data_IF_051749281511
#
_entry.id   IF_051749281511
#
_cell.length_a   1.000
_cell.length_b   1.000
_cell.length_c   1.000
_cell.angle_alpha   90.00
_cell.angle_beta   90.00
_cell.angle_gamma   90.00
#
_symmetry.space_group_name_H-M   'P 1'
#
loop_
_entity.id
_entity.type
_entity.pdbx_description
1 polymer ?
#
# COMPACT_ATOMS: atom_id res chain seq x y z
N UNK A 1 10.62 16.85 26.99
CA UNK A 1 9.76 17.13 25.95
C UNK A 1 9.56 16.98 24.79
N UNK A 2 8.40 15.60 24.51
CA UNK A 2 7.37 15.48 25.19
C UNK A 2 7.13 13.86 24.78
N UNK A 3 6.94 12.73 26.02
CA UNK A 3 6.60 11.83 26.18
C UNK A 3 5.00 11.83 25.81
N UNK A 4 4.72 11.41 24.68
CA UNK A 4 2.97 11.63 24.34
C UNK A 4 2.42 10.02 24.04
N UNK A 5 2.75 8.92 25.64
CA UNK A 5 1.96 8.10 26.02
C UNK A 5 0.51 8.27 25.66
N UNK A 6 -0.06 7.12 24.62
CA UNK A 6 -1.10 6.83 24.18
C UNK A 6 -1.94 6.86 25.19
N UNK A 7 -3.12 7.95 25.61
CA UNK A 7 -3.92 7.72 26.64
C UNK A 7 -5.56 6.64 26.04
N UNK A 8 -4.90 5.34 26.94
CA UNK A 8 -5.96 4.31 26.30
C UNK A 8 -6.72 4.21 28.15
N UNK A 9 -8.18 4.51 27.78
CA UNK A 9 -9.12 3.58 28.19
C UNK A 9 -10.08 3.11 26.85
N UNK A 10 -10.19 1.39 27.12
CA UNK A 10 -10.89 0.67 26.89
C UNK A 10 -11.91 0.36 28.12
N UNK A 11 -12.93 1.18 28.11
CA UNK A 11 -14.43 0.74 28.70
C UNK A 11 -14.89 -0.60 27.88
N UNK A 12 -15.35 -1.42 28.77
CA UNK A 12 -16.11 -2.73 28.47
C UNK A 12 -17.27 -2.62 27.96
N UNK A 13 -17.28 -2.53 26.44
CA UNK A 13 -18.61 -2.89 25.91
C UNK A 13 -19.56 -3.70 26.41
N UNK A 14 -20.78 -3.31 27.06
CA UNK A 14 -21.77 -3.76 27.45
C UNK A 14 -22.24 -3.77 26.17
N UNK A 15 -23.19 -5.14 25.62
CA UNK A 15 -24.22 -5.22 25.09
C UNK A 15 -24.16 -5.37 23.84
N UNK A 16 -24.93 -6.64 23.25
CA UNK A 16 -25.13 -6.84 22.13
C UNK A 16 -24.78 -8.05 21.21
N UNK A 17 -24.73 -9.51 22.10
CA UNK A 17 -25.15 -10.32 21.17
C UNK A 17 -25.16 -12.11 22.23
N UNK A 18 -26.42 -12.16 22.65
CA UNK A 18 -26.99 -13.51 23.63
C UNK A 18 -26.70 -14.40 22.46
N UNK A 19 -25.50 -15.33 22.80
CA UNK A 19 -25.18 -16.65 23.00
C UNK A 19 -24.46 -16.88 24.16
N UNK A 20 -25.26 -17.83 24.90
CA UNK A 20 -24.75 -18.53 26.11
C UNK A 20 -23.64 -20.10 25.96
N UNK A 21 -22.28 -19.91 25.33
CA UNK A 21 -21.76 -21.06 25.43
C UNK A 21 -20.54 -20.80 24.40
N UNK A 22 -19.48 -19.89 25.46
CA UNK A 22 -17.79 -20.37 25.09
C UNK A 22 -17.54 -19.26 26.58
N UNK A 23 -16.96 -20.15 27.61
CA UNK A 23 -16.33 -19.62 28.90
C UNK A 23 -15.26 -19.71 28.64
N UNK A 24 -14.10 -19.09 27.65
CA UNK A 24 -12.70 -19.11 27.90
C UNK A 24 -12.04 -18.00 27.45
N UNK A 25 -11.97 -16.88 27.73
CA UNK A 25 -10.98 -15.41 26.92
C UNK A 25 -10.50 -14.50 27.70
N UNK A 26 -10.00 -15.39 28.78
CA UNK A 26 -9.37 -14.85 30.15
C UNK A 26 -7.82 -15.21 30.02
N UNK A 27 -7.70 -16.28 29.03
CA UNK A 27 -6.29 -16.31 28.91
C UNK A 27 -5.27 -15.93 28.04
N UNK A 28 -4.78 -14.69 28.82
CA UNK A 28 -3.74 -14.16 28.17
C UNK A 28 -2.70 -14.52 27.14
N UNK A 29 -2.77 -14.61 25.92
CA UNK A 29 -1.79 -14.49 25.12
C UNK A 29 -0.62 -15.10 25.57
N UNK A 30 -0.29 -16.46 25.35
CA UNK A 30 0.70 -17.15 25.56
C UNK A 30 2.15 -17.10 25.12
N UNK A 31 3.18 -16.78 25.67
CA UNK A 31 4.55 -16.20 24.78
C UNK A 31 4.95 -17.25 23.82
N UNK A 32 4.55 -18.61 23.74
CA UNK A 32 5.06 -19.42 22.40
C UNK A 32 4.16 -18.92 21.37
N UNK A 33 2.82 -18.42 21.67
CA UNK A 33 2.44 -17.98 20.19
C UNK A 33 2.25 -16.41 20.01
N UNK A 34 2.65 -15.66 20.51
CA UNK A 34 3.56 -14.23 20.14
C UNK A 34 4.93 -14.50 19.56
N UNK A 35 5.21 -15.17 19.97
CA UNK A 35 6.84 -16.07 19.51
C UNK A 35 6.60 -16.52 17.72
N UNK A 36 5.27 -17.44 17.67
CA UNK A 36 5.10 -17.76 16.15
C UNK A 36 4.53 -16.63 15.62
N UNK A 37 3.56 -16.00 16.06
CA UNK A 37 3.36 -14.72 15.44
C UNK A 37 4.33 -13.72 14.76
N UNK A 38 5.78 -13.20 15.78
CA UNK A 38 6.61 -12.56 15.19
C UNK A 38 7.57 -13.31 14.09
N UNK A 39 7.66 -14.75 14.23
CA UNK A 39 8.03 -15.40 13.29
C UNK A 39 7.19 -15.36 11.92
N UNK A 40 6.19 -15.81 11.84
CA UNK A 40 4.69 -15.85 10.73
C UNK A 40 5.03 -14.28 10.33
N UNK A 41 4.83 -13.47 10.76
CA UNK A 41 4.70 -11.80 10.15
C UNK A 41 6.09 -11.50 9.40
N UNK A 42 7.07 -11.87 9.96
CA UNK A 42 8.84 -11.46 9.60
C UNK A 42 9.00 -12.95 8.62
N UNK A 43 8.37 -14.08 8.16
CA UNK A 43 8.29 -15.18 7.33
C UNK A 43 8.74 -14.17 5.89
N UNK A 44 9.92 -14.90 4.74
CA UNK A 44 10.14 -14.08 3.68
C UNK A 44 8.80 -14.85 2.93
N UNK A 45 8.08 -15.44 2.89
CA UNK A 45 6.93 -15.88 1.99
C UNK A 45 5.51 -14.99 2.11
N UNK A 46 5.10 -14.63 1.48
CA UNK A 46 3.67 -13.67 1.67
C UNK A 46 2.49 -13.81 2.15
N UNK A 47 2.23 -15.24 1.81
CA UNK A 47 1.00 -16.08 1.97
C UNK A 47 1.48 -16.54 3.95
N UNK A 48 2.35 -16.77 3.91
CA UNK A 48 2.84 -17.13 5.62
C UNK A 48 2.09 -16.16 6.51
N UNK A 49 3.08 -14.68 5.77
CA UNK A 49 2.54 -13.53 6.84
C UNK A 49 1.25 -12.96 6.91
N UNK A 50 0.78 -12.92 5.18
CA UNK A 50 -0.96 -12.65 5.37
C UNK A 50 -1.84 -13.49 6.65
N UNK A 51 -1.64 -14.90 6.13
CA UNK A 51 -1.91 -16.05 7.22
C UNK A 51 -1.67 -15.28 8.93
N UNK A 52 -0.44 -15.24 9.32
CA UNK A 52 -0.61 -14.65 10.32
C UNK A 52 -1.02 -13.62 10.76
N UNK A 53 -0.82 -12.53 9.70
CA UNK A 53 -1.51 -11.17 9.87
C UNK A 53 -3.17 -11.37 10.82
N UNK A 54 -3.82 -12.01 9.57
CA UNK A 54 -5.55 -12.58 9.68
C UNK A 54 -5.70 -13.75 11.53
N UNK A 55 -4.78 -14.40 11.79
CA UNK A 55 -4.88 -15.03 12.84
C UNK A 55 -5.12 -13.94 13.88
N UNK A 56 -4.43 -13.14 13.68
CA UNK A 56 -4.17 -11.74 15.22
C UNK A 56 -5.27 -10.57 14.88
N UNK A 57 -5.69 -10.99 13.67
CA UNK A 57 -7.02 -9.46 13.28
C UNK A 57 -8.15 -9.66 14.41
N UNK A 58 -7.96 -10.64 14.66
CA UNK A 58 -9.44 -10.63 15.94
C UNK A 58 -9.08 -10.77 17.31
N UNK A 59 -7.80 -9.92 17.87
CA UNK A 59 -7.37 -10.21 18.84
C UNK A 59 -6.94 -8.45 18.90
N UNK A 60 -7.43 -7.12 20.40
CA UNK A 60 -7.34 -6.09 19.79
C UNK A 60 -5.97 -6.08 21.50
N UNK A 61 -5.29 -6.45 21.44
CA UNK A 61 -4.33 -6.47 22.49
C UNK A 61 -3.15 -6.16 22.13
N UNK A 62 -2.57 -5.45 23.59
CA UNK A 62 -1.25 -4.36 23.33
C UNK A 62 -0.21 -5.60 23.02
N UNK A 63 0.10 -6.46 22.91
CA UNK A 63 1.18 -6.98 22.36
C UNK A 63 1.22 -7.56 20.98
N UNK A 64 -0.21 -7.57 20.52
CA UNK A 64 -0.70 -7.45 19.00
C UNK A 64 -0.53 -6.42 18.29
N UNK A 65 0.00 -5.32 19.33
CA UNK A 65 -0.04 -4.35 18.24
C UNK A 65 1.42 -3.59 18.45
N UNK A 66 2.02 -3.94 19.38
CA UNK A 66 3.72 -4.14 19.56
C UNK A 66 4.11 -4.89 18.43
N UNK A 67 3.60 -5.91 18.32
CA UNK A 67 3.95 -7.42 16.99
C UNK A 67 4.20 -6.64 15.94
N UNK A 68 2.83 -5.58 15.43
CA UNK A 68 2.36 -4.85 14.03
C UNK A 68 3.26 -3.56 13.86
N UNK A 69 3.92 -3.16 15.08
CA UNK A 69 4.60 -1.84 15.42
C UNK A 69 5.89 -2.36 15.24
N UNK A 70 6.72 -3.51 15.47
CA UNK A 70 7.85 -4.01 15.20
C UNK A 70 7.67 -5.01 13.88
N UNK A 71 7.05 -5.18 13.02
CA UNK A 71 6.60 -5.52 11.37
C UNK A 71 6.48 -4.23 10.47
N UNK A 72 6.12 -3.54 10.84
CA UNK A 72 6.34 -1.93 10.33
C UNK A 72 7.61 -1.53 10.06
N UNK A 73 8.21 -1.31 11.46
CA UNK A 73 9.50 -0.90 11.49
C UNK A 73 10.97 -2.20 10.98
N UNK A 74 10.58 -3.10 10.65
CA UNK A 74 11.01 -4.24 10.28
C UNK A 74 11.57 -3.87 8.45
N UNK A 75 13.04 -4.01 8.22
CA UNK A 75 13.18 -4.44 6.99
C UNK A 75 12.76 -5.64 6.01
N UNK A 76 12.33 -6.74 6.84
CA UNK A 76 11.44 -8.04 6.46
C UNK A 76 10.01 -7.59 6.24
N UNK A 77 9.37 -8.56 5.48
CA UNK A 77 8.02 -8.34 5.23
C UNK A 77 7.77 -7.77 4.29
N UNK A 78 6.92 -8.22 3.35
CA UNK A 78 6.46 -7.95 1.84
C UNK A 78 6.14 -6.18 2.13
N UNK A 79 6.10 -4.87 1.40
CA UNK A 79 5.67 -3.87 1.42
C UNK A 79 4.48 -3.43 1.23
N UNK A 80 4.21 -4.02 0.40
CA UNK A 80 2.54 -3.81 -0.37
C UNK A 80 1.26 -4.88 0.89
N UNK A 81 2.06 -6.03 1.35
CA UNK A 81 1.25 -6.33 2.56
C UNK A 81 1.01 -5.32 3.84
N UNK A 82 2.21 -4.44 3.96
CA UNK A 82 2.08 -3.43 5.33
C UNK A 82 1.46 -2.42 5.21
N UNK A 83 1.10 -2.50 3.82
CA UNK A 83 0.43 -1.40 2.90
C UNK A 83 -1.69 -1.91 3.47
N UNK A 84 -1.35 -2.78 2.82
CA UNK A 84 -2.83 -3.82 3.58
C UNK A 84 -3.07 -4.23 4.60
N UNK A 85 -2.37 -4.52 5.47
CA UNK A 85 -2.17 -4.53 7.01
C UNK A 85 -3.15 -3.32 7.44
N UNK A 86 -2.74 -1.97 6.96
CA UNK A 86 -3.12 -0.64 7.43
C UNK A 86 -4.10 -0.52 6.96
N UNK A 87 -4.71 -0.90 5.78
CA UNK A 87 -6.19 -0.60 4.91
C UNK A 87 -6.57 -1.59 6.13
N UNK A 88 -6.24 -2.67 6.32
CA UNK A 88 -7.31 -3.89 7.06
C UNK A 88 -7.69 -2.89 8.72
N UNK A 89 -6.48 -2.73 9.20
CA UNK A 89 -7.03 -1.70 10.39
C UNK A 89 -7.62 -0.91 10.18
N UNK A 90 -7.44 0.13 8.90
CA UNK A 90 -8.17 1.16 9.02
C UNK A 90 -10.36 1.09 8.64
N UNK A 91 -10.15 -0.35 8.43
CA UNK A 91 -11.53 -0.42 8.24
C UNK A 91 -12.15 -1.39 9.44
N UNK A 92 -11.17 -1.89 10.35
CA UNK A 92 -11.87 -2.89 11.45
C UNK A 92 -11.25 -2.18 12.76
N UNK A 93 -10.49 -0.91 12.70
CA UNK A 93 -10.25 0.28 13.59
C UNK A 93 -10.80 1.61 13.77
N UNK A 94 -12.21 1.69 14.31
CA UNK A 94 -12.62 2.88 14.52
C UNK A 94 -11.95 4.41 15.02
N UNK A 95 -10.97 3.70 16.02
CA UNK A 95 -10.15 4.74 16.64
C UNK A 95 -8.85 5.46 15.83
N UNK A 96 -8.61 6.63 15.71
CA UNK A 96 -7.05 6.75 15.38
C UNK A 96 -5.71 6.38 16.03
N UNK A 97 -5.29 5.47 15.24
CA UNK A 97 -3.81 4.72 15.28
C UNK A 97 -3.30 5.39 14.61
N UNK A 98 -1.69 5.81 15.11
CA UNK A 98 -0.61 5.86 14.19
C UNK A 98 0.45 4.91 14.19
N UNK A 99 1.12 4.16 13.41
CA UNK A 99 2.08 3.34 13.37
C UNK A 99 3.77 4.38 12.40
N UNK A 100 5.21 3.87 12.83
CA UNK A 100 6.33 4.08 12.57
C UNK A 100 6.04 3.42 11.23
N UNK A 101 6.63 3.41 9.98
CA UNK A 101 6.60 2.45 8.92
C UNK A 101 8.17 2.56 8.34
N UNK A 102 8.90 1.86 8.19
CA UNK A 102 10.24 1.99 7.85
C UNK A 102 10.21 1.39 6.39
N UNK A 103 10.76 1.70 5.56
CA UNK A 103 11.54 1.26 4.24
C UNK A 103 12.45 1.80 3.82
N UNK A 104 13.44 1.08 3.83
CA UNK A 104 15.19 1.42 3.09
C UNK A 104 14.97 2.11 4.73
N UNK A 105 15.89 3.41 4.42
CA UNK A 105 16.66 4.25 5.78
C UNK A 105 15.23 5.19 5.99
N UNK A 106 14.29 5.49 5.61
CA UNK A 106 13.38 6.57 5.64
C UNK A 106 12.20 5.62 6.21
N UNK A 107 11.77 6.21 7.59
CA UNK A 107 10.64 6.18 8.66
C UNK A 107 9.37 7.82 8.61
N UNK A 108 8.49 6.53 8.45
CA UNK A 108 7.34 8.27 8.55
C UNK A 108 6.43 7.38 9.56
N UNK A 109 5.81 8.46 10.16
CA UNK A 109 4.75 8.27 11.32
C UNK A 109 3.03 8.53 10.20
N UNK A 110 2.98 6.94 10.24
CA UNK A 110 1.23 6.86 9.64
C UNK A 110 0.16 6.95 10.17
N UNK A 111 -0.77 7.72 10.25
CA UNK A 111 -2.13 7.65 11.05
C UNK A 111 -3.04 7.06 9.83
N UNK A 112 -3.24 6.12 10.63
CA UNK A 112 -4.36 4.37 9.95
C UNK A 112 -5.14 5.41 9.71
N UNK A 113 -6.18 6.22 10.04
CA UNK A 113 -7.49 6.86 9.15
C UNK A 113 -7.24 8.06 7.87
N UNK A 114 -5.82 7.80 7.75
CA UNK A 114 -5.45 9.27 6.25
C UNK A 114 -4.99 7.44 5.29
N UNK A 115 -4.85 6.21 5.74
CA UNK A 115 -4.79 5.26 4.96
C UNK A 115 -5.68 5.12 3.90
N UNK A 116 -5.59 4.63 2.72
CA UNK A 116 -6.42 5.21 1.48
C UNK A 116 -7.03 3.38 1.36
N UNK A 117 -8.09 3.60 1.47
CA UNK A 117 -8.57 2.41 1.84
C UNK A 117 -9.45 1.31 -0.19
N UNK A 118 -9.08 2.61 -1.45
CA UNK A 118 -9.59 1.91 -2.87
C UNK A 118 -8.57 3.10 -3.28
N UNK A 119 -8.71 2.73 -4.55
CA UNK A 119 -7.93 3.89 -5.88
C UNK A 119 -8.77 4.99 -5.70
N UNK A 120 -10.32 5.69 -5.34
CA UNK A 120 -10.41 6.48 -5.16
C UNK A 120 -10.30 7.47 -3.90
N UNK A 121 -9.54 7.12 -2.88
CA UNK A 121 -9.38 7.42 -1.89
C UNK A 121 -7.38 8.01 -1.49
N UNK A 122 -7.19 7.71 -2.72
CA UNK A 122 -5.64 8.56 -2.54
C UNK A 122 -6.18 10.00 -3.32
N UNK A 123 -4.56 11.05 -2.34
CA UNK A 123 -4.67 12.24 -3.07
C UNK A 123 -4.83 12.72 -4.97
N UNK A 124 -5.96 13.45 -5.13
CA UNK A 124 -5.88 14.05 -6.40
C UNK A 124 -4.49 13.58 -7.53
N UNK A 125 -3.24 14.50 -6.51
CA UNK A 125 -1.82 14.78 -7.46
C UNK A 125 -1.58 13.56 -7.63
N UNK A 126 -2.03 12.35 -7.05
CA UNK A 126 -1.88 10.50 -6.98
C UNK A 126 -2.41 9.84 -7.84
N UNK A 127 -4.02 10.45 -8.06
CA UNK A 127 -4.59 10.09 -8.83
C UNK A 127 -4.13 10.29 -10.56
N UNK A 128 -4.23 11.44 -10.56
CA UNK A 128 -3.90 12.59 -11.58
C UNK A 128 -3.28 12.00 -12.75
N UNK A 129 -2.25 11.04 -12.54
CA UNK A 129 -1.48 10.59 -14.11
C UNK A 129 -2.44 9.34 -14.39
N UNK A 130 -2.94 8.26 -13.61
CA UNK A 130 -3.64 7.23 -14.10
C UNK A 130 -5.09 8.01 -14.65
N UNK A 131 -6.15 9.24 -14.00
CA UNK A 131 -6.91 9.46 -14.40
C UNK A 131 -6.80 10.05 -15.86
N UNK A 132 -5.68 11.13 -16.13
CA UNK A 132 -5.73 11.42 -17.28
C UNK A 132 -5.35 10.72 -18.40
N UNK A 133 -4.56 9.14 -18.31
CA UNK A 133 -4.32 7.91 -18.76
C UNK A 133 -5.79 7.85 -19.59
N UNK A 134 -6.47 7.56 -18.79
CA UNK A 134 -8.14 6.85 -18.83
C UNK A 134 -8.75 7.91 -19.68
N UNK A 135 -8.68 8.96 -19.27
CA UNK A 135 -9.10 10.06 -20.53
C UNK A 135 -8.86 10.11 -22.09
N UNK A 136 -6.95 9.90 -22.03
CA UNK A 136 -6.51 9.84 -23.23
C UNK A 136 -6.32 8.80 -23.88
N UNK A 137 -6.84 7.42 -23.38
CA UNK A 137 -6.50 6.03 -24.18
C UNK A 137 -7.93 5.31 -23.75
N UNK A 138 -9.24 6.15 -23.87
CA UNK A 138 -10.79 5.59 -23.25
C UNK A 138 -11.08 4.38 -24.23
N UNK A 139 -10.22 4.65 -25.74
CA UNK A 139 -10.96 3.62 -26.85
C UNK A 139 -9.70 2.58 -26.55
N UNK A 140 -9.08 2.12 -25.94
CA UNK A 140 -8.08 1.11 -25.29
C UNK A 140 -8.43 0.59 -23.62
N UNK A 141 -10.18 -0.62 -23.22
CA UNK A 141 -10.09 -0.38 -22.25
C UNK A 141 -8.83 -1.37 -21.65
N UNK A 142 -8.32 -1.96 -22.25
CA UNK A 142 -7.88 -3.18 -21.66
C UNK A 142 -6.19 -2.55 -21.28
N UNK A 143 -5.87 -1.76 -21.87
CA UNK A 143 -4.49 -0.94 -21.59
C UNK A 143 -4.62 0.13 -20.56
N UNK A 144 -6.16 0.70 -20.30
CA UNK A 144 -6.59 1.36 -19.06
C UNK A 144 -6.79 0.74 -18.10
N UNK A 145 -7.34 -0.51 -18.07
CA UNK A 145 -6.98 -1.72 -16.91
C UNK A 145 -5.98 -2.14 -16.47
N UNK A 146 -4.96 -2.35 -17.22
CA UNK A 146 -3.53 -2.92 -17.03
C UNK A 146 -2.57 -1.70 -16.28
N UNK A 147 -2.47 -0.89 -16.97
CA UNK A 147 -1.90 0.60 -16.50
C UNK A 147 -2.57 0.92 -14.64
N UNK A 148 -3.73 0.74 -14.44
CA UNK A 148 -4.90 0.88 -13.23
C UNK A 148 -3.98 -0.22 -12.36
N UNK A 149 -4.09 -1.38 -12.61
CA UNK A 149 -3.21 -2.39 -11.85
C UNK A 149 -1.81 -2.07 -11.34
N UNK A 150 -1.38 -1.81 -12.44
CA UNK A 150 0.34 -1.44 -12.03
C UNK A 150 0.49 -0.46 -11.70
N UNK A 151 -0.23 0.80 -11.76
CA UNK A 151 -0.20 2.05 -10.75
C UNK A 151 -0.72 1.62 -9.21
N UNK A 152 -1.88 1.03 -8.94
CA UNK A 152 -1.98 0.98 -7.77
C UNK A 152 -0.93 0.01 -6.36
N UNK A 153 -0.74 -0.68 -7.08
CA UNK A 153 0.49 -2.22 -7.18
C UNK A 153 1.19 -0.80 -6.55
N UNK A 154 2.07 -0.13 -7.68
CA UNK A 154 3.01 0.83 -7.22
C UNK A 154 2.88 1.49 -5.88
N UNK A 155 1.47 2.11 -5.82
CA UNK A 155 1.47 3.19 -4.77
C UNK A 155 0.80 2.42 -3.49
N UNK A 156 0.33 1.21 -3.22
CA UNK A 156 0.44 0.03 -2.09
C UNK A 156 1.57 -0.08 -1.70
N UNK A 157 2.89 -0.46 -2.82
CA UNK A 157 4.65 -1.35 -2.54
C UNK A 157 4.70 0.01 -1.95
N UNK A 158 5.11 1.27 -2.05
CA UNK A 158 5.41 2.33 -2.02
C UNK A 158 4.95 3.00 -0.87
N UNK A 159 3.87 3.34 0.02
CA UNK A 159 2.96 3.92 0.56
C UNK A 159 3.87 3.63 1.68
N UNK A 160 4.26 4.67 3.07
CA UNK A 160 3.89 5.91 2.51
C UNK A 160 4.60 7.19 1.61
N UNK A 161 5.63 6.78 1.19
CA UNK A 161 6.86 7.07 0.57
C UNK A 161 6.74 7.11 -0.74
N UNK A 162 5.61 8.06 -1.55
CA UNK A 162 5.63 8.34 -2.99
C UNK A 162 6.37 9.41 -3.20
N UNK A 163 6.82 9.05 -4.68
CA UNK A 163 7.42 10.24 -5.62
C UNK A 163 6.50 11.22 -5.60
N UNK A 164 7.34 12.85 -5.82
CA UNK A 164 6.22 13.79 -6.42
C UNK A 164 5.88 13.54 -7.77
N UNK A 165 4.29 13.51 -7.86
CA UNK A 165 3.23 13.53 -8.76
C UNK A 165 3.05 15.07 -9.78
N UNK A 166 3.73 16.47 -9.33
CA UNK A 166 3.43 17.70 -9.45
C UNK A 166 3.63 17.68 -11.24
N UNK A 167 4.37 17.26 -11.71
CA UNK A 167 4.42 16.69 -13.54
C UNK A 167 3.43 15.49 -13.77
N UNK A 168 2.16 15.31 -13.48
CA UNK A 168 1.33 14.49 -13.66
C UNK A 168 1.49 14.10 -15.19
N UNK A 169 1.16 14.72 -16.32
CA UNK A 169 1.43 14.33 -17.48
C UNK A 169 2.92 13.50 -18.49
N UNK A 170 3.68 13.51 -17.33
CA UNK A 170 5.41 13.33 -17.37
C UNK A 170 5.12 11.57 -17.13
N UNK A 171 4.49 11.75 -15.50
CA UNK A 171 3.93 9.90 -15.24
C UNK A 171 3.51 9.30 -15.69
N UNK A 172 1.82 9.99 -16.77
CA UNK A 172 0.91 9.21 -17.78
C UNK A 172 1.78 9.12 -18.67
N UNK A 173 2.44 9.62 -19.45
CA UNK A 173 3.12 8.96 -20.56
C UNK A 173 3.76 8.02 -20.07
N UNK A 174 4.62 8.09 -19.19
CA UNK A 174 5.63 7.12 -18.55
C UNK A 174 4.91 5.33 -18.05
N UNK A 175 3.74 5.48 -17.99
CA UNK A 175 2.69 4.98 -17.52
C UNK A 175 2.19 4.00 -18.31
N UNK A 176 1.45 5.12 -19.66
CA UNK A 176 1.13 4.75 -20.91
C UNK A 176 2.04 3.64 -21.66
N UNK A 177 3.23 4.09 -22.01
CA UNK A 177 4.69 3.59 -22.83
C UNK A 177 4.92 2.39 -22.05
N UNK A 178 5.50 2.71 -20.46
CA UNK A 178 5.48 0.92 -19.85
C UNK A 178 4.51 -0.72 -20.29
N UNK A 179 3.00 0.49 -19.87
CA UNK A 179 1.70 -0.70 -20.38
C UNK A 179 1.99 -1.44 -21.32
N UNK A 180 2.27 -0.36 -22.37
CA UNK A 180 2.30 -1.37 -23.50
C UNK A 180 3.63 -1.86 -24.01
N UNK A 181 4.79 -1.50 -23.11
CA UNK A 181 5.76 -2.37 -23.09
C UNK A 181 5.66 -3.40 -22.79
N UNK A 182 5.15 -3.80 -21.57
CA UNK A 182 4.61 -4.86 -20.98
C UNK A 182 3.72 -5.63 -21.89
N UNK A 183 2.71 -5.19 -22.78
CA UNK A 183 2.04 -5.92 -23.58
C UNK A 183 2.36 -6.41 -24.14
N UNK A 184 3.35 -5.49 -24.98
CA UNK A 184 3.56 -5.40 -26.26
C UNK A 184 4.76 -4.21 -26.86
N UNK A 185 5.83 -4.94 -26.81
CA UNK A 185 7.07 -4.23 -26.72
C UNK A 185 7.70 -3.08 -27.91
N UNK A 186 7.20 -4.19 -28.95
CA UNK A 186 6.69 -3.24 -30.74
C UNK A 186 6.10 -2.05 -30.50
N UNK A 187 5.01 -2.11 -30.25
CA UNK A 187 3.88 -1.19 -29.83
C UNK A 187 4.59 -0.35 -29.02
N UNK A 188 5.02 -0.24 -27.81
CA UNK A 188 5.89 0.91 -27.11
C UNK A 188 6.41 1.42 -27.84
N UNK A 189 7.33 0.98 -28.48
CA UNK A 189 8.81 1.93 -29.28
C UNK A 189 7.92 2.48 -30.48
N UNK A 190 7.44 2.03 -31.12
CA UNK A 190 6.47 3.20 -32.29
C UNK A 190 5.46 3.97 -31.50
N UNK A 191 4.52 3.62 -30.64
CA UNK A 191 4.14 4.47 -30.14
C UNK A 191 5.59 5.88 -29.31
N UNK A 192 5.95 5.14 -28.67
CA UNK A 192 6.98 5.93 -28.21
C UNK A 192 7.66 7.05 -28.95
N UNK A 193 7.93 6.84 -30.44
CA UNK A 193 8.46 7.60 -31.43
C UNK A 193 7.47 8.44 -32.25
N UNK A 194 5.90 8.28 -32.21
CA UNK A 194 5.31 8.52 -32.83
C UNK A 194 3.88 9.77 -32.20
N UNK A 195 3.05 8.73 -31.59
CA UNK A 195 2.13 9.06 -30.61
C UNK A 195 1.84 9.41 -29.34
N UNK A 196 2.87 9.37 -28.40
CA UNK A 196 3.08 9.48 -27.24
C UNK A 196 3.40 11.18 -26.93
N UNK A 197 4.68 10.98 -27.97
CA UNK A 197 4.96 12.44 -27.45
C UNK A 197 4.35 13.64 -28.30
N UNK A 198 2.68 13.68 -29.00
CA UNK A 198 1.95 14.16 -29.29
C UNK A 198 0.77 14.49 -28.69
N UNK A 199 0.37 13.03 -28.33
CA UNK A 199 -0.50 12.81 -26.89
C UNK A 199 0.08 13.64 -26.09
N UNK A 200 0.75 13.85 -25.43
CA UNK A 200 1.41 14.46 -23.68
C UNK A 200 1.97 15.69 -24.08
N UNK A 201 2.29 15.91 -25.34
CA UNK A 201 3.26 16.87 -25.29
C UNK A 201 4.22 17.35 -25.02
N UNK A 202 5.04 15.75 -24.88
CA UNK A 202 6.30 15.83 -24.58
C UNK A 202 7.36 15.40 -25.27
N UNK A 203 8.86 15.55 -25.37
CA UNK A 203 9.67 14.47 -25.87
C UNK A 203 9.53 13.18 -26.04
N UNK A 204 9.94 12.75 -26.89
CA UNK A 204 10.39 11.30 -26.43
C UNK A 204 11.60 11.26 -25.21
N UNK A 205 12.57 11.80 -25.13
CA UNK A 205 13.67 11.89 -24.52
C UNK A 205 12.83 11.88 -22.73
N UNK A 206 12.13 12.99 -22.43
CA UNK A 206 11.31 13.29 -21.08
C UNK A 206 10.33 11.82 -21.05
N UNK A 207 9.82 11.31 -22.07
CA UNK A 207 9.09 9.56 -21.71
C UNK A 207 10.30 9.06 -21.86
N UNK A 208 10.62 8.85 -21.90
CA UNK A 208 11.94 7.46 -21.79
C UNK A 208 13.08 7.73 -20.04
N UNK A 209 12.86 8.82 -20.04
CA UNK A 209 13.58 9.56 -18.71
C UNK A 209 12.36 8.90 -17.36
N UNK A 210 11.47 9.13 -17.61
CA UNK A 210 10.14 9.16 -16.90
C UNK A 210 9.60 7.61 -16.59
N UNK A 211 9.70 6.84 -17.44
CA UNK A 211 9.57 5.43 -17.97
C UNK A 211 10.26 4.84 -16.86
N UNK A 212 11.84 4.86 -17.33
CA UNK A 212 13.00 4.54 -16.47
C UNK A 212 13.18 4.67 -15.09
N UNK A 213 12.55 6.38 -14.30
CA UNK A 213 12.11 6.44 -13.17
C UNK A 213 11.00 5.56 -12.54
N UNK A 214 9.55 5.59 -13.59
CA UNK A 214 8.23 4.28 -13.32
C UNK A 214 9.03 3.27 -13.06
N UNK A 215 9.96 2.81 -13.90
CA UNK A 215 10.68 1.07 -14.00
C UNK A 215 11.14 1.47 -12.56
N UNK A 216 12.00 2.17 -12.37
CA UNK A 216 12.69 1.94 -11.17
C UNK A 216 11.90 1.69 -9.83
N UNK A 217 11.12 2.45 -9.58
CA UNK A 217 10.23 2.83 -8.87
C UNK A 217 9.36 1.40 -8.82
N UNK A 218 9.00 1.03 -9.56
CA UNK A 218 8.01 -0.56 -9.79
C UNK A 218 8.89 -1.48 -9.04
N UNK A 219 9.88 -1.35 -9.47
CA UNK A 219 10.98 -2.67 -9.57
C UNK A 219 12.37 -2.74 -7.99
N UNK A 220 11.51 -1.50 -7.55
CA UNK A 220 12.38 -1.66 -6.07
C UNK A 220 12.36 -2.72 -5.08
N UNK A 221 13.17 -3.67 -4.73
CA UNK A 221 12.84 -5.30 -3.94
C UNK A 221 12.72 -4.73 -2.42
#
# INVERSE_FOLDING_TARGET
MSDNLIPYPFRKNQGLSTNPASPERQGGLSPALISRWQQGLLSERYARQWQTFEEMAHFTDLRVMKLLEHFFLSDQGDWTLKTKILQTIRRTCPWPISFQVKKGENTQCVNVQDVPLSFEHWPEKVRRPFLTLEESSADNPSLVAMAKELWVYGLEKHYPFLPDFTNHLQWTAALHYYTLNVIDPELAGRSLERDLPHLYQLTTSVIQQQAEELTGWLMQL
#
